data_IF_168346530408
#
_entry.id   IF_168346530408
#
_cell.length_a   1.000
_cell.length_b   1.000
_cell.length_c   1.000
_cell.angle_alpha   90.00
_cell.angle_beta   90.00
_cell.angle_gamma   90.00
#
_symmetry.space_group_name_H-M   'P 1'
#
loop_
_entity.id
_entity.type
_entity.pdbx_description
1 polymer ?
#
# COMPACT_ATOMS: atom_id res chain seq x y z
N UNK A 1 4.64 5.94 -10.62
CA UNK A 1 3.64 6.17 -11.70
C UNK A 1 2.46 6.12 -11.69
N UNK A 2 2.13 5.14 -11.42
CA UNK A 2 0.07 4.23 -11.25
C UNK A 2 -0.42 4.96 -10.60
N UNK A 3 -0.34 6.06 -9.46
CA UNK A 3 -1.00 7.13 -8.70
C UNK A 3 -0.98 8.09 -9.67
N UNK A 4 -0.18 8.50 -10.00
CA UNK A 4 0.14 9.82 -10.54
C UNK A 4 -1.01 9.62 -12.32
N UNK A 5 -0.92 8.53 -13.05
CA UNK A 5 -1.79 8.14 -14.28
C UNK A 5 -2.67 7.30 -14.06
N UNK A 6 -3.32 7.20 -13.03
CA UNK A 6 -4.93 6.76 -12.63
C UNK A 6 -4.32 5.01 -12.99
N UNK A 7 -3.08 4.64 -13.01
CA UNK A 7 -3.31 3.61 -13.83
C UNK A 7 -3.55 1.98 -12.58
N UNK A 8 -4.18 1.22 -13.29
CA UNK A 8 -4.68 -0.04 -11.94
C UNK A 8 -3.36 -0.61 -11.71
N UNK A 9 -3.49 -0.63 -10.29
CA UNK A 9 -2.64 -1.69 -9.53
C UNK A 9 -3.11 -2.28 -8.43
N UNK A 10 -2.68 -3.21 -7.99
CA UNK A 10 -2.35 -4.56 -6.72
C UNK A 10 -1.99 -3.67 -5.84
N UNK A 11 -2.50 -2.58 -5.46
CA UNK A 11 -1.59 -1.88 -4.76
C UNK A 11 -0.47 -1.55 -4.37
N UNK A 12 -0.07 -0.36 -3.19
CA UNK A 12 1.18 -0.40 -3.33
C UNK A 12 1.53 0.48 -1.62
N UNK A 13 2.36 -0.37 -1.51
CA UNK A 13 3.22 -0.15 -0.28
C UNK A 13 4.22 0.66 0.16
N UNK A 14 3.94 1.87 0.76
CA UNK A 14 5.24 2.79 1.05
C UNK A 14 5.66 2.82 1.99
N UNK A 15 7.12 2.58 1.84
CA UNK A 15 8.08 2.81 3.03
C UNK A 15 8.90 4.13 3.50
N UNK A 16 8.45 4.97 5.02
CA UNK A 16 9.10 5.99 5.11
C UNK A 16 9.80 6.10 5.99
N UNK A 17 11.35 6.47 6.28
CA UNK A 17 12.48 6.63 6.77
C UNK A 17 12.10 5.19 7.63
N UNK A 18 12.05 4.35 7.17
CA UNK A 18 12.06 2.49 7.43
C UNK A 18 13.67 2.56 7.40
N UNK A 19 14.44 2.00 8.69
CA UNK A 19 15.63 0.94 8.06
C UNK A 19 15.84 0.47 7.45
N UNK A 20 16.76 -0.38 6.56
CA UNK A 20 16.69 -1.71 5.79
C UNK A 20 16.30 -2.67 5.95
N UNK A 21 16.56 -3.24 7.49
CA UNK A 21 16.71 -4.28 8.18
C UNK A 21 14.85 -3.95 8.80
N UNK A 22 14.38 -2.76 9.21
CA UNK A 22 12.63 -3.40 9.40
C UNK A 22 11.61 -3.48 8.17
N UNK A 23 12.56 -2.97 6.66
CA UNK A 23 11.63 -2.81 5.58
C UNK A 23 10.93 -4.38 5.62
N UNK A 24 11.76 -5.34 5.31
CA UNK A 24 11.18 -6.39 5.03
C UNK A 24 9.67 -6.84 6.19
N UNK A 25 10.36 -6.79 7.39
CA UNK A 25 9.36 -7.38 8.69
C UNK A 25 8.27 -6.84 8.45
N UNK A 26 8.00 -5.10 7.98
CA UNK A 26 7.09 -4.23 8.13
C UNK A 26 5.93 -4.68 6.43
N UNK A 27 6.47 -5.07 5.17
CA UNK A 27 6.09 -5.38 4.39
C UNK A 27 5.55 -6.48 4.68
N UNK A 28 5.93 -7.90 5.36
CA UNK A 28 5.27 -9.21 5.22
C UNK A 28 3.93 -8.50 6.34
N UNK A 29 4.47 -7.78 7.40
CA UNK A 29 2.82 -7.34 8.38
C UNK A 29 1.84 -6.92 7.85
N UNK A 30 2.29 -5.73 6.91
CA UNK A 30 1.05 -4.84 6.03
C UNK A 30 0.50 -5.68 4.88
N UNK A 31 1.41 -6.87 4.44
CA UNK A 31 0.40 -7.64 3.06
C UNK A 31 -0.61 -8.84 3.78
N UNK A 32 -0.03 -8.77 5.64
CA UNK A 32 -0.89 -9.81 6.07
C UNK A 32 -1.86 -9.64 6.47
N UNK A 33 -2.08 -8.42 6.78
CA UNK A 33 -2.92 -7.18 7.74
C UNK A 33 -3.94 -6.68 6.65
N UNK A 34 -3.39 -6.08 5.21
CA UNK A 34 -4.03 -5.46 4.28
C UNK A 34 -3.91 -5.65 2.73
N UNK A 35 -4.24 -7.75 2.82
CA UNK A 35 -3.62 -8.38 1.34
C UNK A 35 -4.71 -8.15 0.80
N UNK A 36 -6.33 -7.66 1.30
CA UNK A 36 -7.46 -7.38 0.10
C UNK A 36 -7.88 -6.20 0.06
N UNK A 37 -7.46 -5.03 0.58
CA UNK A 37 -7.34 -4.02 0.46
C UNK A 37 -6.18 -3.39 -0.64
N UNK A 38 -5.32 -3.89 -0.79
CA UNK A 38 -3.83 -3.63 -1.67
C UNK A 38 -4.32 -4.64 -2.65
N UNK A 39 -4.74 -5.47 -2.71
CA UNK A 39 -5.14 -6.25 -4.39
C UNK A 39 -6.25 -5.32 -4.91
N UNK A 40 -7.28 -4.13 -4.27
CA UNK A 40 -8.11 -4.02 -4.21
C UNK A 40 -7.87 -2.57 -4.85
N UNK A 41 -6.27 -2.21 -4.82
CA UNK A 41 -5.92 -1.11 -5.26
C UNK A 41 -5.61 0.29 -4.13
N UNK A 42 -5.77 -0.59 -2.72
CA UNK A 42 -4.97 0.46 -1.69
C UNK A 42 -3.58 0.90 -1.78
N UNK A 43 -3.23 2.20 -1.02
CA UNK A 43 -2.11 2.58 -0.86
C UNK A 43 -1.69 2.65 0.41
N UNK A 44 -1.09 1.73 0.80
CA UNK A 44 -0.64 1.62 2.69
C UNK A 44 0.80 2.47 3.10
N UNK A 45 1.01 3.50 3.39
CA UNK A 45 1.87 3.90 3.77
C UNK A 45 2.38 3.74 5.28
N UNK A 46 3.90 2.89 5.42
CA UNK A 46 4.05 2.43 6.41
C UNK A 46 5.11 3.79 7.30
N UNK A 47 5.52 4.66 8.25
CA UNK A 47 5.87 5.15 8.68
C UNK A 47 6.21 4.36 10.25
N UNK A 48 7.49 5.00 11.17
CA UNK A 48 7.78 4.20 12.25
C UNK A 48 6.58 4.31 13.33
N UNK A 49 5.75 3.89 14.29
CA UNK A 49 5.04 4.20 15.14
C UNK A 49 3.44 4.09 13.97
N UNK A 50 3.60 4.61 12.98
CA UNK A 50 2.10 4.90 12.40
C UNK A 50 2.32 4.09 10.55
N UNK A 51 0.42 4.22 10.50
CA UNK A 51 0.42 3.54 9.52
C UNK A 51 -0.81 4.39 8.80
N UNK A 52 -0.89 4.65 7.56
CA UNK A 52 -1.63 5.50 6.76
C UNK A 52 -2.35 4.92 5.59
N UNK A 53 -3.27 4.64 5.56
CA UNK A 53 -4.12 3.81 4.40
C UNK A 53 -5.33 4.65 3.56
N UNK A 54 -4.82 4.88 2.47
CA UNK A 54 -6.05 5.01 1.34
C UNK A 54 -6.58 3.69 0.78
N UNK A 55 -7.87 4.06 1.09
CA UNK A 55 -8.58 3.02 0.12
C UNK A 55 -8.50 3.75 -1.24
N UNK A 56 -9.11 1.80 -1.99
CA UNK A 56 -9.01 2.32 -3.15
C UNK A 56 -9.65 3.35 -3.99
N UNK A 57 -9.50 3.95 -5.09
CA UNK A 57 -10.53 4.78 -6.07
C UNK A 57 -11.52 4.61 -6.59
N UNK A 58 -12.98 4.35 -5.99
CA UNK A 58 -14.05 3.81 -6.25
C UNK A 58 -14.45 3.57 -8.39
N UNK A 59 -13.15 4.22 -8.96
CA UNK A 59 -13.31 4.21 -10.32
C UNK A 59 -12.24 3.15 -10.70
N UNK A 60 -11.80 2.40 -9.90
CA UNK A 60 -10.74 1.27 -10.31
C UNK A 60 -11.82 0.07 -10.40
N UNK A 61 -12.91 -0.37 -9.73
CA UNK A 61 -13.73 -1.67 -9.69
C UNK A 61 -14.25 -1.04 -11.32
N UNK A 62 -13.89 -0.24 -12.20
CA UNK A 62 -14.82 -1.14 -13.81
C UNK A 62 -14.06 -1.80 -14.62
N UNK A 63 -14.73 -2.78 -14.84
CA UNK A 63 -14.28 -4.36 -15.72
C UNK A 63 -13.06 -4.84 -14.68
#
# INVERSE_FOLDING_TARGET
>A
MAIVRKTKHSGIVRLVNLSARQQGPICLGVIAKYGDELQSGAIVTAEPGRLRIRPPDENSREK
#
